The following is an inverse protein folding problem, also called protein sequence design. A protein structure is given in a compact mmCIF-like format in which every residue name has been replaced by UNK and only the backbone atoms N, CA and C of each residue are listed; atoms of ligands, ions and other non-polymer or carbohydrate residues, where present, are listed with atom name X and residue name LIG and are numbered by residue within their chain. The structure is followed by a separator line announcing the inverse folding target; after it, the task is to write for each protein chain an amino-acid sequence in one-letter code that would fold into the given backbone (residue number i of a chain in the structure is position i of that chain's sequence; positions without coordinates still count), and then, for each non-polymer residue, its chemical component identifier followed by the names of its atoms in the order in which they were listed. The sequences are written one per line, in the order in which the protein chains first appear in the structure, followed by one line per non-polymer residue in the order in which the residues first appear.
data_IF_324946554574
#
_entry.id   IF_324946554574
#
_cell.length_a   1.000
_cell.length_b   1.000
_cell.length_c   1.000
_cell.angle_alpha   90.00
_cell.angle_beta   90.00
_cell.angle_gamma   90.00
#
_symmetry.space_group_name_H-M   'P 1'
#
loop_
_entity.id
_entity.type
_entity.pdbx_description
1 polymer ?
#
# COMPACT_ATOMS: atom_id res chain seq x y z
N UNK A 1 -63.43 16.44 23.03
CA UNK A 1 -62.47 15.33 23.24
C UNK A 1 -61.61 15.10 21.85
N UNK A 2 -60.58 15.61 21.72
CA UNK A 2 -59.42 15.09 21.19
C UNK A 2 -58.14 15.53 21.23
N UNK A 3 -57.31 14.55 22.46
CA UNK A 3 -55.92 15.22 22.57
C UNK A 3 -54.44 15.81 21.66
N UNK A 4 -53.74 16.35 22.18
CA UNK A 4 -52.49 16.62 21.65
C UNK A 4 -51.49 15.51 21.54
N UNK A 5 -50.69 15.31 20.78
CA UNK A 5 -49.64 14.46 21.02
C UNK A 5 -48.07 15.13 20.74
N UNK A 6 -47.76 14.95 21.70
CA UNK A 6 -46.40 15.31 21.78
C UNK A 6 -45.15 14.73 21.19
N UNK A 7 -44.57 15.19 20.70
CA UNK A 7 -42.95 14.72 19.53
C UNK A 7 -42.10 14.93 21.14
N UNK A 8 -41.71 13.97 21.66
CA UNK A 8 -40.38 14.10 22.91
C UNK A 8 -39.10 13.77 21.60
N UNK A 9 -38.67 15.26 21.68
CA UNK A 9 -37.30 15.58 21.17
C UNK A 9 -35.79 14.80 22.10
N UNK A 10 -35.22 13.59 21.53
CA UNK A 10 -34.33 12.80 22.09
C UNK A 10 -32.98 13.36 21.63
N UNK A 11 -31.99 14.00 22.27
CA UNK A 11 -30.39 14.39 21.55
C UNK A 11 -29.35 13.14 21.85
N UNK A 12 -29.64 12.79 20.88
CA UNK A 12 -28.40 11.77 20.48
C UNK A 12 -26.84 12.33 20.92
N UNK A 13 -26.20 12.08 22.53
CA UNK A 13 -24.71 12.30 22.56
C UNK A 13 -23.98 11.54 21.84
N UNK A 14 -23.13 11.81 20.85
CA UNK A 14 -22.53 11.17 19.85
C UNK A 14 -20.69 11.33 20.60
N UNK A 15 -20.59 10.75 21.47
CA UNK A 15 -19.30 10.60 21.98
C UNK A 15 -18.07 9.91 20.67
N UNK A 16 -17.99 10.82 20.37
CA UNK A 16 -16.66 10.59 19.38
C UNK A 16 -15.48 10.57 20.17
N UNK A 17 -15.23 8.51 20.33
CA UNK A 17 -13.81 8.35 21.18
C UNK A 17 -12.40 8.46 19.87
N UNK A 18 -11.92 9.66 20.07
CA UNK A 18 -10.93 10.37 19.64
C UNK A 18 -9.74 8.68 20.03
N UNK A 19 -9.74 7.65 19.20
CA UNK A 19 -8.56 6.74 19.68
C UNK A 19 -7.54 7.46 19.63
N UNK A 20 -6.18 8.18 20.60
CA UNK A 20 -5.14 8.22 20.52
C UNK A 20 -4.66 6.83 20.21
N UNK A 21 -3.78 6.65 19.43
CA UNK A 21 -2.61 5.70 18.32
C UNK A 21 -1.20 6.14 19.03
N UNK A 22 -1.15 5.29 20.60
CA UNK A 22 0.05 4.95 21.08
C UNK A 22 -0.27 3.08 20.64
N UNK A 23 1.46 3.05 20.07
CA UNK A 23 1.54 2.11 19.84
C UNK A 23 1.62 0.67 20.63
N UNK A 24 0.60 -0.44 20.59
CA UNK A 24 0.44 -0.62 21.71
C UNK A 24 1.22 -2.00 22.63
N UNK A 25 2.29 -1.79 23.42
CA UNK A 25 3.27 -2.96 23.84
C UNK A 25 2.39 -4.23 24.06
N UNK A 26 2.91 -5.06 23.51
CA UNK A 26 2.32 -6.48 23.22
C UNK A 26 3.34 -7.53 24.29
N UNK A 27 2.07 -7.94 24.98
CA UNK A 27 2.37 -8.81 25.94
C UNK A 27 3.18 -10.14 25.73
N UNK A 28 4.43 -10.30 26.16
CA UNK A 28 4.75 -11.54 25.79
C UNK A 28 3.96 -12.83 25.93
N UNK A 29 3.89 -13.34 24.75
CA UNK A 29 3.07 -14.78 24.46
C UNK A 29 1.26 -14.69 23.58
N UNK A 30 1.19 -13.19 23.35
CA UNK A 30 0.44 -12.93 22.18
C UNK A 30 1.63 -12.57 20.86
N UNK A 31 2.27 -12.73 20.44
CA UNK A 31 3.14 -12.33 19.15
C UNK A 31 3.08 -13.12 18.50
N UNK A 32 3.39 -14.42 19.20
CA UNK A 32 2.71 -15.46 17.59
C UNK A 32 1.57 -15.59 17.24
N UNK A 33 0.29 -15.27 18.07
CA UNK A 33 -1.34 -14.92 17.64
C UNK A 33 -1.39 -13.75 16.28
N UNK A 34 -0.71 -12.56 17.05
CA UNK A 34 -1.00 -11.51 16.38
C UNK A 34 0.15 -11.60 14.89
N UNK A 35 1.16 -12.00 14.65
CA UNK A 35 2.03 -12.45 13.69
C UNK A 35 1.14 -13.44 12.69
N UNK A 36 0.75 -14.46 12.89
CA UNK A 36 -0.33 -15.31 12.43
C UNK A 36 -1.24 -14.71 12.02
N UNK A 37 -1.83 -13.50 12.27
CA UNK A 37 -2.79 -13.04 12.35
C UNK A 37 -3.12 -11.80 11.11
N UNK A 38 -1.50 -11.23 11.23
CA UNK A 38 -0.86 -10.36 10.48
C UNK A 38 -0.73 -10.81 9.09
N UNK A 39 0.23 -12.19 8.83
CA UNK A 39 0.21 -12.89 8.41
C UNK A 39 -1.15 -13.32 6.96
N UNK A 40 -1.92 -13.56 7.94
CA UNK A 40 -3.09 -13.92 7.32
C UNK A 40 -3.77 -13.02 6.26
N UNK A 41 -3.56 -11.83 7.06
CA UNK A 41 -4.30 -10.84 6.66
C UNK A 41 -3.56 -10.14 5.37
N UNK A 42 -2.26 -10.35 5.37
CA UNK A 42 -1.30 -9.79 4.55
C UNK A 42 -1.60 -10.70 3.13
N UNK A 43 -1.43 -12.43 3.76
CA UNK A 43 -1.47 -12.87 2.80
C UNK A 43 -3.57 -12.98 1.90
N UNK A 44 -3.82 -12.22 2.53
CA UNK A 44 -5.44 -12.15 1.44
C UNK A 44 -5.18 -11.08 0.96
N UNK A 45 -4.70 -9.70 1.23
CA UNK A 45 -4.32 -8.52 0.42
C UNK A 45 -3.50 -8.73 -0.52
N UNK A 46 -2.47 -9.68 -0.64
CA UNK A 46 -1.74 -9.65 -1.80
C UNK A 46 -2.44 -10.72 -2.80
N UNK A 47 -3.09 -11.44 -1.98
CA UNK A 47 -4.30 -12.38 -3.19
C UNK A 47 -5.33 -11.40 -4.00
N UNK A 48 -5.85 -10.44 -2.94
CA UNK A 48 -6.66 -9.39 -3.66
C UNK A 48 -6.22 -8.49 -4.58
N UNK A 49 -4.31 -7.95 -4.77
CA UNK A 49 -3.71 -7.16 -5.62
C UNK A 49 -3.37 -8.14 -6.62
N UNK A 50 -3.28 -9.30 -6.95
CA UNK A 50 -3.08 -10.27 -7.63
C UNK A 50 -4.25 -10.65 -8.75
N UNK A 51 -4.83 -10.53 -8.35
CA UNK A 51 -6.64 -10.60 -8.83
C UNK A 51 -6.60 -9.12 -9.54
N UNK A 52 -6.25 -8.29 -9.25
CA UNK A 52 -6.88 -6.60 -9.60
C UNK A 52 -5.28 -6.31 -11.03
N UNK A 53 -3.88 -6.89 -10.16
CA UNK A 53 -2.92 -6.62 -11.37
C UNK A 53 -2.74 -7.58 -12.82
N UNK A 54 -2.95 -6.63 -13.74
CA UNK A 54 -2.63 -7.23 -15.10
C UNK A 54 -1.28 -7.93 -14.89
N UNK A 55 -0.03 -7.30 -14.27
CA UNK A 55 1.38 -7.76 -14.29
C UNK A 55 1.66 -7.72 -13.24
N UNK A 56 2.68 -9.07 -13.13
CA UNK A 56 3.43 -8.96 -11.67
C UNK A 56 4.82 -9.96 -11.67
N UNK A 57 6.03 -9.01 -11.51
CA UNK A 57 7.20 -9.55 -11.73
C UNK A 57 8.30 -9.08 -10.98
N UNK A 58 9.34 -9.54 -10.87
CA UNK A 58 10.37 -9.40 -9.75
C UNK A 58 11.54 -8.57 -10.67
N UNK A 59 11.97 -7.74 -10.83
CA UNK A 59 13.34 -6.79 -11.23
C UNK A 59 13.91 -5.88 -10.48
N UNK A 60 15.06 -5.52 -11.05
CA UNK A 60 15.70 -3.95 -10.19
C UNK A 60 15.02 -2.92 -11.14
N UNK A 61 15.00 -1.56 -10.58
CA UNK A 61 14.08 -0.70 -10.81
C UNK A 61 15.75 0.06 -11.78
N UNK A 62 15.62 0.65 -12.86
CA UNK A 62 16.65 0.54 -14.22
C UNK A 62 16.98 2.47 -13.84
N UNK A 63 15.35 2.99 -14.31
CA UNK A 63 15.08 4.44 -14.62
C UNK A 63 14.23 5.04 -13.35
N UNK A 64 14.25 5.97 -12.62
CA UNK A 64 13.05 6.67 -11.75
C UNK A 64 13.31 8.06 -12.53
N UNK A 65 12.23 8.63 -12.96
CA UNK A 65 12.01 9.90 -13.58
C UNK A 65 10.99 10.57 -13.03
N UNK A 66 11.14 12.03 -12.44
CA UNK A 66 9.65 12.44 -12.07
C UNK A 66 9.83 13.83 -12.11
N UNK A 67 8.16 13.81 -12.16
CA UNK A 67 7.51 15.40 -12.15
C UNK A 67 7.21 16.07 -11.35
N UNK A 68 7.09 17.20 -10.83
CA UNK A 68 6.16 17.71 -9.35
C UNK A 68 4.68 18.53 -10.18
N UNK A 69 3.74 18.09 -9.62
CA UNK A 69 2.40 19.27 -9.86
C UNK A 69 2.33 19.41 -8.44
N UNK A 70 2.00 20.80 -8.84
CA UNK A 70 1.05 21.64 -7.56
C UNK A 70 -0.07 21.95 -7.67
N UNK A 71 -0.73 21.03 -7.08
CA UNK A 71 -2.43 21.15 -7.52
C UNK A 71 -3.02 21.57 -6.39
N UNK A 72 -4.02 22.30 -5.81
CA UNK A 72 -4.81 23.12 -5.25
C UNK A 72 -6.13 21.89 -4.97
N UNK A 73 -6.30 21.82 -3.61
CA UNK A 73 -7.23 20.41 -2.80
C UNK A 73 -8.57 21.33 -2.18
N UNK A 74 -9.91 20.64 -3.12
CA UNK A 74 -11.23 21.21 -2.62
C UNK A 74 -11.02 21.96 -1.89
N UNK A 75 -9.68 21.16 -0.50
CA UNK A 75 -10.00 22.14 0.98
C UNK A 75 -9.47 23.58 0.92
N UNK A 76 -8.61 24.05 -0.11
CA UNK A 76 -7.94 25.09 -0.14
C UNK A 76 -6.33 25.21 0.24
N UNK A 77 -5.94 23.71 0.51
CA UNK A 77 -5.04 23.31 0.68
C UNK A 77 -3.85 22.87 -0.49
N UNK A 78 -3.12 23.86 -0.74
CA UNK A 78 -1.70 23.38 -1.74
C UNK A 78 -0.92 21.74 -1.72
N UNK A 79 -0.82 21.03 -2.22
CA UNK A 79 -0.54 19.78 -2.49
C UNK A 79 0.65 19.46 -3.40
N UNK A 80 1.82 18.67 -2.82
CA UNK A 80 2.76 18.74 -3.71
C UNK A 80 2.64 17.01 -4.71
N UNK A 81 2.24 17.08 -5.32
CA UNK A 81 2.04 15.29 -6.54
C UNK A 81 3.15 15.06 -7.19
N UNK A 82 3.93 14.04 -6.73
CA UNK A 82 4.97 13.84 -7.49
C UNK A 82 4.56 12.79 -9.03
N UNK A 83 4.54 12.93 -10.05
CA UNK A 83 4.54 11.54 -11.03
C UNK A 83 5.76 10.99 -11.17
N UNK A 84 5.48 9.78 -11.20
CA UNK A 84 6.78 8.87 -11.31
C UNK A 84 6.56 8.23 -12.29
N UNK A 85 8.17 7.86 -13.42
CA UNK A 85 8.12 7.08 -14.27
C UNK A 85 9.30 6.40 -14.45
N UNK A 86 8.89 5.26 -13.81
CA UNK A 86 9.36 3.69 -13.93
C UNK A 86 9.70 3.02 -14.82
N UNK A 87 11.21 2.56 -14.91
CA UNK A 87 11.28 1.42 -16.04
C UNK A 87 12.07 0.54 -15.19
N UNK A 88 12.22 -1.06 -15.39
CA UNK A 88 12.67 -1.95 -14.40
C UNK A 88 13.42 -2.72 -15.58
N UNK A 89 14.61 -3.30 -15.19
CA UNK A 89 14.87 -4.33 -15.24
C UNK A 89 14.44 -5.82 -15.32
N UNK A 90 13.43 -6.66 -15.91
CA UNK A 90 12.76 -7.74 -15.54
C UNK A 90 13.69 -8.83 -15.19
N UNK A 91 13.50 -9.95 -14.40
CA UNK A 91 14.39 -11.57 -14.04
C UNK A 91 13.42 -12.56 -14.21
N UNK A 92 12.12 -12.14 -13.70
CA UNK A 92 11.20 -12.94 -13.11
C UNK A 92 9.53 -12.31 -13.42
N UNK A 93 9.42 -13.39 -14.20
CA UNK A 93 8.00 -12.83 -13.98
C UNK A 93 6.47 -13.83 -13.60
N UNK A 94 5.76 -13.57 -12.87
CA UNK A 94 4.67 -14.61 -12.10
C UNK A 94 3.30 -13.93 -12.77
N UNK A 95 2.75 -12.88 -13.10
CA UNK A 95 1.93 -12.98 -14.02
C UNK A 95 1.66 -12.02 -15.25
N UNK A 96 1.55 -11.98 -16.33
CA UNK A 96 1.34 -10.90 -17.53
C UNK A 96 2.98 -11.13 -17.75
N UNK A 97 3.07 -10.12 -18.94
CA UNK A 97 4.27 -9.98 -19.56
C UNK A 97 4.79 -8.70 -19.07
N UNK A 98 5.38 -8.03 -18.93
CA UNK A 98 6.40 -6.84 -18.59
C UNK A 98 7.91 -6.79 -20.15
N UNK A 99 7.32 -5.48 -21.19
CA UNK A 99 8.07 -5.68 -22.20
C UNK A 99 9.42 -4.46 -21.62
N UNK A 100 10.40 -5.33 -22.61
CA UNK A 100 11.46 -4.29 -21.94
C UNK A 100 11.09 -2.50 -22.68
N UNK A 101 12.13 -1.71 -21.68
CA UNK A 101 11.83 -0.48 -21.78
C UNK A 101 10.45 0.02 -21.64
N UNK A 102 9.26 -0.39 -21.17
CA UNK A 102 8.13 -0.49 -20.31
C UNK A 102 7.79 0.49 -19.63
N UNK A 103 7.67 2.12 -19.21
CA UNK A 103 7.13 2.82 -18.41
C UNK A 103 5.95 2.28 -17.73
N UNK A 104 6.17 2.36 -16.37
CA UNK A 104 5.07 2.11 -15.03
C UNK A 104 4.94 3.43 -14.38
N UNK A 105 3.84 3.87 -14.18
CA UNK A 105 3.32 5.31 -13.69
C UNK A 105 2.99 5.17 -12.53
N UNK A 106 3.16 5.83 -11.42
CA UNK A 106 2.57 6.02 -10.39
C UNK A 106 2.59 7.25 -9.42
N UNK A 107 2.06 7.67 -8.64
CA UNK A 107 1.62 9.03 -8.01
C UNK A 107 1.62 8.93 -6.59
N UNK A 108 3.21 9.78 -6.23
CA UNK A 108 2.85 10.24 -4.70
C UNK A 108 2.58 11.81 -4.19
N UNK A 109 2.20 11.69 -2.38
CA UNK A 109 2.36 12.91 -2.47
C UNK A 109 3.44 13.53 -1.13
N UNK A 110 3.80 14.32 -1.98
CA UNK A 110 4.91 14.71 -1.15
C UNK A 110 4.53 15.30 0.73
N UNK A 111 3.22 15.76 0.64
CA UNK A 111 2.84 16.22 1.88
C UNK A 111 1.84 15.47 2.66
N UNK A 112 2.14 14.26 2.01
CA UNK A 112 0.98 12.77 3.04
C UNK A 112 2.51 12.16 4.14
N UNK A 113 1.51 12.51 5.05
CA UNK A 113 2.51 11.68 6.72
C UNK A 113 1.79 10.69 6.62
N UNK A 114 2.32 9.81 6.67
CA UNK A 114 1.91 8.23 7.03
C UNK A 114 2.25 7.86 8.66
N UNK A 115 1.10 7.39 9.54
CA UNK A 115 1.66 7.44 10.84
C UNK A 115 0.66 6.10 11.10
N UNK A 116 2.04 5.00 11.24
CA UNK A 116 0.98 3.81 11.72
C UNK A 116 1.95 2.78 12.12
N UNK A 117 1.47 1.97 13.14
CA UNK A 117 2.67 1.33 13.96
C UNK A 117 3.46 -0.28 13.12
N UNK A 118 3.08 -0.38 11.72
CA UNK A 118 3.41 -1.89 11.27
C UNK A 118 4.01 -1.18 10.06
N UNK A 119 4.03 -2.19 9.19
CA UNK A 119 5.02 -2.31 7.70
C UNK A 119 3.52 -1.94 6.86
N UNK A 120 3.74 -0.84 6.22
CA UNK A 120 2.61 -0.19 5.20
C UNK A 120 2.75 -1.24 4.15
N UNK A 121 1.28 -1.90 3.62
CA UNK A 121 1.34 -2.76 2.34
C UNK A 121 1.25 -2.21 1.33
N UNK A 122 0.79 -0.86 1.22
CA UNK A 122 0.97 -0.71 -0.04
C UNK A 122 2.27 0.38 -0.50
N UNK A 123 3.98 -0.42 -0.56
CA UNK A 123 4.71 0.75 -1.10
C UNK A 123 4.73 0.87 -2.30
N UNK A 124 5.59 1.84 -2.54
CA UNK A 124 5.62 1.96 -3.72
C UNK A 124 7.28 2.16 -3.57
N UNK A 125 8.48 2.10 -5.10
CA UNK A 125 9.50 2.79 -5.39
C UNK A 125 9.96 3.42 -4.49
N UNK A 126 11.15 3.30 -3.61
CA UNK A 126 12.07 4.79 -3.44
C UNK A 126 12.25 5.70 -4.26
N UNK A 127 12.18 7.06 -4.00
CA UNK A 127 12.47 8.17 -4.65
C UNK A 127 14.60 8.12 -5.00
N UNK A 128 15.00 7.62 -4.26
CA UNK A 128 16.42 7.02 -4.87
C UNK A 128 16.36 5.36 -5.14
N UNK A 129 15.93 4.40 -5.60
CA UNK A 129 15.24 3.33 -5.37
C UNK A 129 15.92 2.81 -6.58
N UNK A 130 17.07 3.72 -7.60
CA UNK A 130 17.34 2.87 -8.56
C UNK A 130 18.20 2.40 -8.74
N UNK A 131 18.62 1.57 -8.67
CA UNK A 131 19.35 -0.37 -8.84
C UNK A 131 18.95 -1.28 -7.57
N UNK A 132 17.93 -0.83 -6.79
CA UNK A 132 17.18 -1.48 -6.20
C UNK A 132 16.28 -2.82 -6.76
N UNK A 133 16.06 -3.53 -5.89
CA UNK A 133 15.34 -4.62 -6.36
C UNK A 133 14.01 -4.85 -5.84
N UNK A 134 12.63 -5.03 -6.60
CA UNK A 134 10.81 -5.11 -6.18
C UNK A 134 10.43 -6.27 -6.80
N UNK A 135 9.42 -6.75 -5.71
CA UNK A 135 8.35 -7.42 -6.56
C UNK A 135 7.64 -6.19 -6.83
N UNK A 136 6.95 -6.03 -8.38
CA UNK A 136 5.84 -5.03 -8.67
C UNK A 136 5.05 -5.48 -9.02
N UNK A 137 3.68 -4.83 -8.74
CA UNK A 137 2.28 -5.28 -9.25
C UNK A 137 1.77 -3.74 -9.82
N UNK A 138 1.49 -4.54 -11.49
CA UNK A 138 0.93 -3.20 -12.39
C UNK A 138 -0.01 -3.54 -13.05
N UNK A 139 -1.04 -2.82 -12.97
CA UNK A 139 -2.04 -2.40 -13.72
C UNK A 139 -2.33 -1.35 -15.11
N UNK A 140 -2.65 -1.50 -16.37
CA UNK A 140 -2.49 -0.68 -17.46
C UNK A 140 -1.70 0.46 -17.58
N UNK A 141 -0.16 0.04 -17.08
CA UNK A 141 0.75 0.55 -17.03
C UNK A 141 1.17 1.47 -16.04
N UNK A 142 0.63 1.24 -15.09
CA UNK A 142 -0.05 2.09 -13.44
C UNK A 142 0.92 0.60 -12.45
N UNK A 143 1.51 1.19 -11.76
CA UNK A 143 2.05 0.98 -10.58
C UNK A 143 1.05 0.50 -9.32
N UNK A 144 0.74 -0.42 -8.89
CA UNK A 144 -0.58 -0.63 -8.18
C UNK A 144 0.66 -0.86 -6.53
N UNK A 145 0.77 -1.55 -6.21
CA UNK A 145 2.26 -2.08 -4.83
C UNK A 145 3.37 -1.66 -5.83
N UNK A 146 4.48 -2.46 -4.46
CA UNK A 146 5.47 -3.22 -4.84
C UNK A 146 5.93 -3.23 -3.76
N UNK A 147 6.68 -4.58 -3.45
CA UNK A 147 7.61 -4.91 -2.25
C UNK A 147 9.18 -4.93 -2.69
N UNK A 148 9.70 -4.22 -1.89
CA UNK A 148 11.13 -3.78 -1.78
C UNK A 148 12.17 -5.02 -1.64
N UNK A 149 12.82 -5.29 -2.18
CA UNK A 149 13.47 -6.68 -1.98
C UNK A 149 14.87 -6.86 -1.32
N UNK A 150 14.99 -5.64 -0.57
CA UNK A 150 16.15 -6.15 0.79
C UNK A 150 15.38 -6.29 1.98
N UNK A 151 16.18 -6.95 3.10
CA UNK A 151 14.80 -7.25 4.14
C UNK A 151 14.33 -5.89 5.38
N UNK A 152 13.78 -5.28 4.38
CA UNK A 152 12.96 -4.28 5.07
C UNK A 152 12.18 -4.75 6.04
N UNK A 153 11.75 -4.38 7.37
CA UNK A 153 10.62 -4.59 8.17
C UNK A 153 9.41 -4.85 7.51
N UNK A 154 9.08 -6.27 7.06
CA UNK A 154 7.75 -6.46 6.43
C UNK A 154 7.23 -7.83 6.60
N UNK A 155 6.06 -8.24 6.39
CA UNK A 155 5.63 -9.28 7.13
C UNK A 155 5.96 -9.96 6.19
N UNK A 156 6.00 -10.32 5.21
CA UNK A 156 6.54 -10.98 4.16
C UNK A 156 7.72 -10.17 2.85
N UNK A 157 9.11 -11.01 3.41
CA UNK A 157 10.06 -10.15 2.50
C UNK A 157 9.16 -10.66 0.72
N UNK A 158 9.85 -9.58 -0.21
CA UNK A 158 9.18 -9.94 -1.52
C UNK A 158 9.69 -11.41 -1.86
N UNK A 159 10.58 -12.09 -1.62
CA UNK A 159 10.79 -13.32 -2.26
C UNK A 159 9.77 -14.57 -1.66
N UNK A 160 9.56 -14.29 -0.12
CA UNK A 160 8.20 -15.30 -0.05
C UNK A 160 7.03 -14.86 -0.45
N UNK A 161 6.76 -13.47 -0.51
CA UNK A 161 5.73 -13.10 -1.09
C UNK A 161 5.49 -13.37 -2.96
N UNK A 162 6.77 -13.52 -3.30
CA UNK A 162 6.42 -14.02 -4.75
C UNK A 162 6.59 -15.83 -4.67
N UNK A 163 7.33 -16.44 -3.77
CA UNK A 163 7.10 -17.54 -3.46
C UNK A 163 4.68 -17.97 -3.30
N UNK A 164 4.75 -17.42 -2.38
CA UNK A 164 3.14 -17.40 -2.43
C UNK A 164 2.50 -16.91 -3.59
N UNK A 165 2.50 -15.83 -4.15
CA UNK A 165 1.97 -16.05 -5.70
C UNK A 165 2.32 -17.49 -6.26
N UNK A 166 2.89 -18.05 -6.39
CA UNK A 166 3.53 -19.36 -7.39
C UNK A 166 2.61 -20.24 -7.18
N UNK A 167 2.00 -20.05 -6.12
CA UNK A 167 1.17 -21.17 -5.34
C UNK A 167 2.36 -22.16 -3.83
N UNK A 168 3.07 -21.63 -3.73
CA UNK A 168 4.27 -22.21 -2.44
C UNK A 168 3.10 -21.75 -1.52
N UNK A 169 3.46 -22.59 -0.43
CA UNK A 169 2.86 -22.10 1.39
C UNK A 169 3.75 -21.24 2.00
#
# INVERSE_FOLDING_TARGET
MRTPTTRLLFPLLVLHSAASFACAIVPPGKQAEIHAKQLAAYKAEVAAVKEEADLIFMGSLSTLASTPETVTAASGQTRVLQHHHAVFQPWEQIKGEYRDGQVLDYTTDKNRVVVGCGPEFRTLPKENGAGEVYLVYAREGRILRTNHMPMDAQVLSGYEEAAFLRGGE
#
